data_IF_836784089274
#
_entry.id   IF_836784089274
#
_cell.length_a   1.000
_cell.length_b   1.000
_cell.length_c   1.000
_cell.angle_alpha   90.00
_cell.angle_beta   90.00
_cell.angle_gamma   90.00
#
_symmetry.space_group_name_H-M   'P 1'
#
loop_
_entity.id
_entity.type
_entity.pdbx_description
1 polymer ?
#
# COMPACT_ATOMS: atom_id res chain seq x y z
N UNK A 1 9.78 -13.57 28.33
CA UNK A 1 10.84 -12.77 26.88
C UNK A 1 10.87 -13.96 25.87
N UNK A 2 9.91 -13.96 24.65
CA UNK A 2 10.59 -14.99 23.67
C UNK A 2 10.80 -13.72 22.77
N UNK A 3 12.15 -14.08 21.59
CA UNK A 3 12.48 -13.05 20.78
C UNK A 3 12.30 -13.96 19.44
N UNK A 4 10.95 -13.28 19.07
CA UNK A 4 10.34 -13.64 17.65
C UNK A 4 10.26 -12.06 16.82
N UNK A 5 11.09 -11.08 17.18
CA UNK A 5 11.34 -10.13 16.93
C UNK A 5 12.08 -9.83 16.03
N UNK A 6 12.16 -10.62 14.51
CA UNK A 6 12.19 -10.74 13.16
C UNK A 6 11.58 -11.09 12.09
N UNK A 7 10.70 -10.70 11.41
CA UNK A 7 10.43 -10.07 9.51
C UNK A 7 9.24 -9.01 9.81
N UNK A 8 9.08 -8.07 10.09
CA UNK A 8 8.26 -7.19 9.68
C UNK A 8 8.20 -7.00 8.02
N UNK A 9 8.33 -7.78 7.08
CA UNK A 9 9.15 -7.61 6.25
C UNK A 9 7.67 -8.39 5.26
N UNK A 10 6.62 -9.23 5.76
CA UNK A 10 6.28 -10.47 5.50
C UNK A 10 4.43 -10.56 5.46
N UNK A 11 4.20 -9.17 5.79
CA UNK A 11 2.50 -9.37 5.77
C UNK A 11 1.56 -9.35 4.19
N UNK A 12 2.47 -8.66 3.46
CA UNK A 12 2.09 -8.43 1.91
C UNK A 12 2.22 -9.68 0.85
N UNK A 13 3.23 -10.32 1.43
CA UNK A 13 3.91 -11.36 0.27
C UNK A 13 3.68 -13.00 0.95
N UNK A 14 2.82 -12.81 1.63
CA UNK A 14 2.27 -14.52 2.46
C UNK A 14 2.20 -15.46 1.67
N UNK A 15 1.97 -16.88 1.37
CA UNK A 15 1.47 -17.17 0.53
C UNK A 15 2.08 -17.36 -0.95
N UNK A 16 2.60 -16.33 -1.55
CA UNK A 16 2.88 -16.36 -2.55
C UNK A 16 4.05 -17.23 -3.33
N UNK A 17 4.09 -18.04 -4.82
CA UNK A 17 5.33 -18.63 -4.97
C UNK A 17 6.37 -17.52 -4.75
N UNK A 18 7.10 -18.43 -4.89
CA UNK A 18 8.84 -17.77 -4.83
C UNK A 18 9.17 -16.88 -6.02
N UNK A 19 8.60 -17.31 -7.26
CA UNK A 19 8.87 -16.07 -8.32
C UNK A 19 8.10 -15.56 -8.23
N UNK A 20 6.94 -15.15 -7.81
CA UNK A 20 6.13 -14.32 -7.65
C UNK A 20 6.92 -13.30 -6.40
N UNK A 21 7.28 -13.74 -5.27
CA UNK A 21 8.00 -12.99 -4.42
C UNK A 21 8.98 -12.45 -5.05
N UNK A 22 10.09 -13.00 -5.49
CA UNK A 22 10.79 -12.34 -6.38
C UNK A 22 10.89 -11.28 -7.21
N UNK A 23 9.84 -11.24 -8.31
CA UNK A 23 9.29 -10.20 -9.06
C UNK A 23 8.54 -9.17 -7.79
N UNK A 24 7.60 -9.06 -7.33
CA UNK A 24 7.63 -8.56 -6.05
C UNK A 24 8.55 -7.38 -5.66
N UNK A 25 9.52 -8.00 -5.09
CA UNK A 25 10.55 -7.19 -4.31
C UNK A 25 11.26 -6.73 -5.01
N UNK A 26 11.52 -7.24 -6.66
CA UNK A 26 12.21 -6.31 -7.79
C UNK A 26 11.73 -4.88 -8.09
N UNK A 27 10.32 -5.09 -8.06
CA UNK A 27 9.76 -3.93 -8.70
C UNK A 27 10.14 -2.58 -7.44
N UNK A 28 9.79 -3.09 -6.60
CA UNK A 28 9.94 -2.14 -5.62
C UNK A 28 10.65 -2.23 -4.28
N UNK A 29 11.62 -1.68 -3.43
CA UNK A 29 12.13 -2.11 -2.58
C UNK A 29 11.63 -1.16 -1.20
N UNK A 30 10.40 -0.35 -1.24
CA UNK A 30 9.61 -0.13 -0.30
C UNK A 30 8.41 -0.77 0.07
N UNK A 31 7.97 -1.03 1.45
CA UNK A 31 7.19 -1.59 2.15
C UNK A 31 6.60 -0.50 3.02
N UNK A 32 5.47 -0.63 2.88
CA UNK A 32 4.43 0.12 3.51
C UNK A 32 3.39 -0.20 4.59
N UNK A 33 3.05 -1.66 4.04
CA UNK A 33 2.80 -2.51 5.06
C UNK A 33 2.92 -2.68 6.47
N UNK A 34 4.47 -2.57 6.74
CA UNK A 34 4.75 -2.69 8.65
C UNK A 34 4.01 -1.14 9.06
N UNK A 35 4.47 -0.02 8.40
CA UNK A 35 3.95 1.24 8.81
C UNK A 35 2.80 1.51 8.81
N UNK A 36 1.68 0.77 8.14
CA UNK A 36 0.31 0.70 8.23
C UNK A 36 0.11 -0.24 9.50
N UNK A 37 0.61 -1.03 9.43
CA UNK A 37 0.44 -1.89 10.87
C UNK A 37 0.85 -1.42 12.32
N UNK A 38 1.65 -1.06 12.51
CA UNK A 38 2.13 0.16 13.57
C UNK A 38 1.04 1.35 13.65
N UNK A 39 1.04 2.03 12.70
CA UNK A 39 -0.10 3.14 13.03
C UNK A 39 -1.16 2.92 13.18
N UNK A 40 -2.07 1.09 12.25
CA UNK A 40 -3.67 1.06 13.11
C UNK A 40 -3.77 0.20 14.50
N UNK A 41 -2.20 -0.51 15.14
CA UNK A 41 -2.10 -0.97 16.07
C UNK A 41 -1.96 0.02 17.57
N UNK A 42 -1.38 1.21 17.04
CA UNK A 42 -1.65 2.36 17.87
C UNK A 42 -3.09 3.40 18.04
N UNK A 43 -3.74 3.02 17.24
CA UNK A 43 -5.20 3.64 17.24
C UNK A 43 -6.19 2.95 17.96
N UNK A 44 -6.28 3.78 19.00
CA UNK A 44 -7.92 3.35 19.72
C UNK A 44 -8.92 2.71 19.41
N UNK A 45 -9.33 1.77 19.81
CA UNK A 45 -10.51 1.30 19.26
C UNK A 45 -11.81 2.30 18.52
N UNK A 46 -12.27 1.85 17.87
CA UNK A 46 -13.70 3.24 17.02
C UNK A 46 -12.87 4.32 16.77
N UNK A 47 -11.45 4.64 17.04
CA UNK A 47 -11.59 5.74 16.55
C UNK A 47 -11.02 5.92 14.95
N UNK A 48 -11.88 7.19 14.29
CA UNK A 48 -12.56 7.37 12.88
C UNK A 48 -13.43 6.23 12.61
N UNK A 49 -14.10 5.75 12.98
CA UNK A 49 -15.75 5.37 12.32
C UNK A 49 -16.67 6.23 12.08
N UNK A 50 -16.48 7.79 13.19
CA UNK A 50 -17.63 8.82 12.61
C UNK A 50 -17.07 9.12 11.27
N UNK A 51 -15.81 9.14 10.95
CA UNK A 51 -15.58 9.78 9.35
C UNK A 51 -15.64 8.73 8.58
N UNK A 52 -15.84 7.46 8.55
CA UNK A 52 -16.26 6.42 7.72
C UNK A 52 -18.24 6.63 7.53
N UNK A 53 -18.10 7.10 8.86
CA UNK A 53 -20.23 7.21 8.85
C UNK A 53 -20.16 8.59 7.98
N UNK A 54 -19.61 9.79 8.02
CA UNK A 54 -19.41 11.03 7.45
C UNK A 54 -20.23 10.75 5.84
N UNK A 55 -21.31 11.81 5.76
CA UNK A 55 -21.53 11.96 4.35
C UNK A 55 -20.60 12.12 2.75
N UNK A 56 -19.69 12.70 3.40
CA UNK A 56 -18.60 12.88 2.08
C UNK A 56 -18.00 11.42 2.18
N UNK A 57 -17.39 11.12 3.22
CA UNK A 57 -16.82 9.88 2.85
C UNK A 57 -17.75 8.87 1.69
N UNK A 58 -18.73 8.58 2.37
CA UNK A 58 -20.08 7.72 2.10
C UNK A 58 -19.99 7.95 0.40
N UNK A 59 -20.40 9.62 0.03
CA UNK A 59 -20.13 10.24 -1.24
C UNK A 59 -18.93 9.37 -2.27
N UNK A 60 -17.92 9.48 -1.78
CA UNK A 60 -16.66 9.50 -2.38
C UNK A 60 -16.40 8.27 -2.51
N UNK A 61 -16.81 7.16 -1.90
CA UNK A 61 -17.22 5.50 -1.97
C UNK A 61 -18.06 5.23 -3.39
N UNK A 62 -19.05 5.96 -3.26
CA UNK A 62 -20.01 5.30 -3.80
C UNK A 62 -20.51 6.07 -5.12
N UNK A 63 -19.72 7.12 -5.34
CA UNK A 63 -19.99 7.96 -6.67
C UNK A 63 -18.44 8.12 -7.60
N UNK A 64 -18.88 7.50 -8.89
CA UNK A 64 -17.47 7.54 -9.77
C UNK A 64 -16.96 8.97 -9.84
N UNK A 65 -17.64 9.35 -9.87
CA UNK A 65 -17.12 10.96 -10.55
C UNK A 65 -16.55 11.85 -9.03
N UNK A 66 -16.46 11.50 -7.92
CA UNK A 66 -15.43 11.88 -7.05
C UNK A 66 -14.45 11.20 -6.94
N UNK A 67 -13.77 11.70 -7.88
CA UNK A 67 -12.25 10.50 -7.53
C UNK A 67 -11.38 11.02 -6.72
N UNK A 68 -11.47 12.42 -5.93
CA UNK A 68 -10.31 12.09 -4.43
C UNK A 68 -10.96 12.94 -3.33
N UNK A 69 -10.62 12.95 -2.35
CA UNK A 69 -11.15 12.99 -0.92
C UNK A 69 -10.00 13.42 -0.28
N UNK A 70 -9.48 15.14 0.16
CA UNK A 70 -8.70 15.19 0.74
C UNK A 70 -8.83 15.77 2.52
N UNK A 71 -8.45 15.28 3.15
CA UNK A 71 -8.23 15.64 4.55
C UNK A 71 -7.45 16.96 4.85
N UNK A 72 -7.85 17.83 5.16
CA UNK A 72 -6.96 19.37 5.57
C UNK A 72 -7.00 19.30 6.98
N UNK A 73 -5.88 19.78 8.03
CA UNK A 73 -5.68 20.16 9.20
C UNK A 73 -4.56 20.12 9.78
N UNK A 74 -4.45 21.27 10.94
CA UNK A 74 -2.71 20.80 11.80
C UNK A 74 -2.75 19.70 11.77
N UNK A 75 -0.96 19.95 12.16
CA UNK A 75 0.03 18.92 13.03
C UNK A 75 -0.35 18.32 13.96
N UNK A 76 -0.48 17.07 14.06
CA UNK A 76 -1.08 16.20 15.36
C UNK A 76 -2.32 16.22 15.31
N UNK A 77 -3.21 16.27 14.54
CA UNK A 77 -4.96 16.40 14.42
C UNK A 77 -4.80 15.01 14.17
N UNK A 78 -4.20 14.04 14.07
CA UNK A 78 -4.88 11.99 13.86
C UNK A 78 -4.85 12.44 12.52
N UNK A 79 -4.74 13.06 11.20
CA UNK A 79 -4.92 12.48 9.90
C UNK A 79 -4.20 11.23 9.04
N UNK A 80 -3.51 11.05 9.38
CA UNK A 80 -2.72 9.64 9.46
C UNK A 80 -3.25 8.52 10.02
N UNK A 81 -3.87 8.79 11.16
CA UNK A 81 -5.03 7.80 12.10
C UNK A 81 -5.70 7.61 11.17
N UNK A 82 -6.42 8.66 10.49
CA UNK A 82 -7.97 7.88 10.27
C UNK A 82 -7.18 7.94 8.42
N UNK A 83 -6.86 8.49 7.88
CA UNK A 83 -5.98 7.50 6.78
C UNK A 83 -6.05 6.25 6.64
N UNK A 84 -5.51 5.71 8.10
CA UNK A 84 -5.21 4.32 8.27
C UNK A 84 -6.36 3.52 8.53
N UNK A 85 -7.61 3.91 9.19
CA UNK A 85 -8.99 3.61 9.20
C UNK A 85 -9.84 3.70 7.70
N UNK A 86 -9.00 4.21 6.79
CA UNK A 86 -9.90 4.46 5.42
C UNK A 86 -9.40 3.13 4.47
N UNK A 87 -7.57 2.53 4.80
CA UNK A 87 -6.92 1.49 4.63
C UNK A 87 -7.76 0.35 4.85
N UNK A 88 -8.27 0.18 6.27
CA UNK A 88 -8.30 -0.93 6.93
C UNK A 88 -9.86 -1.20 6.09
N UNK A 89 -10.49 -0.05 6.17
CA UNK A 89 -12.02 0.05 5.71
C UNK A 89 -11.73 -0.90 4.12
N UNK A 90 -10.84 -0.10 3.67
CA UNK A 90 -10.71 -1.05 2.07
C UNK A 90 -10.32 -2.46 1.95
N UNK A 91 -9.54 -2.59 2.80
CA UNK A 91 -8.29 -4.06 2.78
C UNK A 91 -9.63 -5.13 3.40
N UNK A 92 -10.46 -5.15 4.01
CA UNK A 92 -12.15 -5.33 4.58
C UNK A 92 -12.63 -5.93 3.28
N UNK A 93 -13.10 -4.87 2.54
CA UNK A 93 -13.98 -4.80 1.11
C UNK A 93 -13.08 -5.83 0.00
N UNK A 94 -11.37 -5.74 0.17
CA UNK A 94 -11.10 -6.63 -0.83
C UNK A 94 -10.95 -7.83 -0.80
N UNK A 95 -11.52 -8.46 0.66
CA UNK A 95 -11.80 -9.37 1.25
C UNK A 95 -13.08 -10.14 1.08
N UNK A 96 -13.68 -9.20 0.57
CA UNK A 96 -15.20 -9.79 -0.24
C UNK A 96 -14.82 -9.24 -1.92
N UNK A 97 -14.20 -8.25 -2.12
CA UNK A 97 -14.13 -8.25 -3.21
C UNK A 97 -12.89 -8.14 -4.34
N UNK A 98 -12.90 -9.19 -4.76
CA UNK A 98 -11.28 -9.32 -5.52
C UNK A 98 -11.05 -8.42 -6.45
N UNK A 99 -12.21 -7.85 -7.15
CA UNK A 99 -12.11 -6.47 -8.39
C UNK A 99 -11.68 -5.51 -7.54
N UNK A 100 -11.36 -5.04 -6.46
CA UNK A 100 -11.30 -3.96 -5.50
C UNK A 100 -9.68 -3.89 -5.79
N UNK A 101 -9.06 -3.09 -6.29
CA UNK A 101 -7.61 -2.67 -6.28
C UNK A 101 -6.88 -1.69 -5.22
N UNK A 102 -6.19 -2.17 -4.15
CA UNK A 102 -6.01 -1.10 -3.61
C UNK A 102 -4.50 -1.21 -3.42
N UNK A 103 -3.56 0.70 -3.55
CA UNK A 103 -2.53 0.76 -2.95
C UNK A 103 -1.94 1.66 -2.14
N UNK A 104 -1.75 1.85 -0.73
CA UNK A 104 -1.31 2.87 -0.13
C UNK A 104 0.40 3.43 -0.21
N UNK A 105 0.69 4.78 0.19
CA UNK A 105 1.72 5.31 0.47
C UNK A 105 1.61 5.90 2.08
N UNK A 106 2.60 5.71 2.93
CA UNK A 106 3.12 6.54 3.91
C UNK A 106 4.22 7.38 3.93
N UNK A 107 4.68 8.90 3.49
CA UNK A 107 5.63 9.54 3.01
C UNK A 107 5.85 10.05 4.23
N UNK A 108 7.47 10.54 4.57
CA UNK A 108 7.97 10.70 5.38
C UNK A 108 9.60 11.67 4.72
N UNK A 109 9.13 13.24 5.59
CA UNK A 109 10.56 13.63 5.34
C UNK A 109 11.76 13.18 5.77
N UNK A 110 11.54 11.58 6.34
CA UNK A 110 12.72 12.11 6.81
C UNK A 110 13.70 10.96 6.18
N UNK A 111 12.68 10.15 4.70
CA UNK A 111 13.47 9.07 4.48
C UNK A 111 13.35 9.45 2.73
N UNK A 112 13.67 10.71 2.28
CA UNK A 112 13.81 11.18 1.31
C UNK A 112 14.50 10.64 0.21
N UNK A 113 15.25 9.74 0.19
CA UNK A 113 16.50 9.20 -0.30
C UNK A 113 15.93 8.00 -0.91
N UNK A 114 15.22 6.91 -0.21
CA UNK A 114 14.22 5.99 -0.69
C UNK A 114 12.45 6.28 -1.50
N UNK A 115 12.49 7.55 -1.00
CA UNK A 115 11.08 7.78 -1.03
C UNK A 115 10.52 8.87 -2.73
N UNK A 116 11.76 8.75 -3.50
CA UNK A 116 11.73 9.22 -5.10
C UNK A 116 10.54 8.63 -5.50
N UNK A 117 10.13 9.52 -6.81
CA UNK A 117 8.78 9.50 -7.32
C UNK A 117 8.69 7.79 -8.35
N UNK A 118 9.98 7.27 -8.83
CA UNK A 118 10.34 5.90 -9.04
C UNK A 118 9.61 4.50 -8.28
N UNK A 119 10.45 4.72 -7.27
CA UNK A 119 10.30 3.80 -5.94
C UNK A 119 9.21 4.08 -5.56
N UNK A 120 8.30 5.24 -5.04
CA UNK A 120 6.50 5.54 -5.28
C UNK A 120 6.08 4.32 -5.48
N UNK A 121 6.10 4.93 -7.17
CA UNK A 121 5.46 4.35 -8.32
C UNK A 121 5.19 2.66 -8.62
N UNK A 122 6.74 2.51 -8.30
CA UNK A 122 6.91 0.89 -8.55
C UNK A 122 6.46 0.18 -7.21
N UNK A 123 5.59 1.18 -5.86
CA UNK A 123 5.65 0.73 -4.42
C UNK A 123 4.57 0.64 -4.61
N UNK A 124 3.18 1.21 -5.00
CA UNK A 124 2.28 1.30 -5.85
C UNK A 124 1.88 0.24 -6.81
N UNK A 125 2.30 -0.05 -7.71
CA UNK A 125 1.91 -1.23 -8.86
C UNK A 125 2.35 -2.59 -7.87
N UNK A 126 3.53 -2.33 -7.59
CA UNK A 126 3.83 -3.66 -6.54
C UNK A 126 2.52 -4.29 -5.68
N UNK A 127 2.22 -3.56 -4.92
CA UNK A 127 1.01 -3.38 -3.81
C UNK A 127 -0.38 -3.90 -4.64
N UNK A 128 -0.79 -3.85 -5.66
CA UNK A 128 -1.75 -3.46 -6.65
C UNK A 128 -1.57 -5.22 -7.21
N UNK A 129 -0.21 -5.30 -7.41
CA UNK A 129 -0.41 -7.15 -7.78
C UNK A 129 0.17 -7.95 -6.81
N UNK A 130 0.17 -7.95 -5.54
CA UNK A 130 -0.16 -8.61 -4.52
C UNK A 130 -0.94 -9.62 -4.66
N UNK A 131 -2.53 -9.44 -5.14
CA UNK A 131 -3.59 -10.62 -5.32
C UNK A 131 -4.28 -10.85 -6.70
N UNK A 132 -3.56 -10.52 -7.44
CA UNK A 132 -3.85 -10.14 -9.26
C UNK A 132 -2.23 -11.04 -10.11
N UNK A 133 -3.26 -10.66 -11.46
CA UNK A 133 -2.41 -11.47 -12.35
C UNK A 133 -0.70 -10.50 -12.50
N UNK A 134 0.05 -11.03 -12.41
CA UNK A 134 2.03 -10.16 -12.30
C UNK A 134 2.03 -10.49 -13.92
N UNK A 135 1.36 -11.23 -14.88
CA UNK A 135 1.73 -11.20 -16.29
C UNK A 135 2.44 -10.05 -17.03
N UNK A 136 2.41 -8.95 -16.93
CA UNK A 136 2.89 -7.97 -17.06
C UNK A 136 4.26 -7.39 -16.33
N UNK A 137 4.37 -7.94 -14.76
CA UNK A 137 5.12 -7.22 -14.39
C UNK A 137 6.27 -8.85 -14.63
N UNK A 138 5.76 -9.64 -14.95
CA UNK A 138 6.64 -10.74 -15.38
C UNK A 138 7.82 -10.61 -16.81
N UNK A 139 6.82 -9.97 -17.89
CA UNK A 139 7.18 -9.74 -18.66
C UNK A 139 8.53 -8.59 -18.85
N UNK A 140 8.00 -7.78 -17.56
CA UNK A 140 9.12 -6.58 -17.47
C UNK A 140 10.36 -6.59 -16.83
N UNK A 141 10.17 -7.87 -15.74
CA UNK A 141 11.14 -8.49 -15.00
C UNK A 141 11.83 -9.36 -16.36
N UNK A 142 11.24 -10.34 -17.13
CA UNK A 142 12.28 -10.62 -17.69
C UNK A 142 13.33 -10.27 -18.86
N UNK A 143 12.48 -9.17 -19.11
CA UNK A 143 13.21 -8.16 -20.10
C UNK A 143 14.81 -7.78 -19.48
N UNK A 144 14.61 -7.16 -17.80
CA UNK A 144 15.69 -6.57 -17.34
C UNK A 144 16.56 -7.95 -16.70
N UNK A 145 16.20 -8.35 -16.28
CA UNK A 145 16.93 -9.57 -14.93
C UNK A 145 18.48 -10.47 -15.39
N UNK A 146 18.30 -10.02 -17.15
CA UNK A 146 19.47 -10.36 -17.46
C UNK A 146 20.85 -9.09 -17.48
N UNK A 147 20.03 -7.94 -17.42
CA UNK A 147 20.86 -6.28 -17.90
C UNK A 147 21.36 -6.10 -16.26
N UNK A 148 20.31 -6.94 -15.04
CA UNK A 148 20.48 -6.35 -13.61
C UNK A 148 19.94 -5.17 -13.44
N UNK A 149 19.02 -4.54 -14.44
CA UNK A 149 18.55 -3.16 -14.24
C UNK A 149 17.10 -3.34 -13.71
N UNK A 150 16.39 -2.08 -12.83
CA UNK A 150 15.05 -2.04 -12.51
C UNK A 150 14.64 -1.41 -13.50
N UNK A 151 12.67 -1.68 -14.27
CA UNK A 151 11.77 -0.95 -14.92
C UNK A 151 12.19 0.45 -14.70
N UNK A 152 11.89 1.22 -15.81
CA UNK A 152 11.63 2.51 -16.43
C UNK A 152 10.42 2.62 -15.53
N UNK A 153 10.52 4.46 -15.69
CA UNK A 153 8.65 5.26 -15.35
C UNK A 153 8.11 5.08 -16.47
N UNK A 154 8.19 4.44 -17.50
CA UNK A 154 7.29 4.26 -18.32
C UNK A 154 7.20 2.92 -18.71
N UNK A 155 7.82 2.29 -18.21
CA UNK A 155 7.28 0.19 -18.05
C UNK A 155 6.70 0.16 -16.39
N UNK A 156 6.35 0.77 -15.83
CA UNK A 156 5.67 1.10 -14.92
C UNK A 156 3.71 1.88 -14.77
#
# INVERSE_FOLDING_TARGET
MDNNQISSLHIGLEGLDEETRKILKWLSPLNFFPMHYEIASARQEETGEWFLQHQQFKNWVTYPKQMLLVGHGLPGTGKTVLSSKVVDYFLQLQTRNHAIGLAFLYLSYKDQSAQDLHNLLAALWMQLLLNRNIHHARIVYNSHKQKETIPSLKEI
#
